data_IF_855247836246
#
_entry.id   IF_855247836246
#
_cell.length_a   1.000
_cell.length_b   1.000
_cell.length_c   1.000
_cell.angle_alpha   90.00
_cell.angle_beta   90.00
_cell.angle_gamma   90.00
#
_symmetry.space_group_name_H-M   'P 1'
#
loop_
_entity.id
_entity.type
_entity.pdbx_description
1 polymer ?
#
# COMPACT_ATOMS: atom_id res chain seq x y z
N UNK A 1 50.43 -14.27 72.84
CA UNK A 1 50.10 -14.67 71.94
C UNK A 1 48.94 -13.98 71.73
N UNK A 2 48.23 -13.30 70.52
CA UNK A 2 48.33 -14.02 69.25
C UNK A 2 48.23 -12.56 68.41
N UNK A 3 49.00 -12.34 67.36
CA UNK A 3 49.30 -11.46 66.38
C UNK A 3 48.31 -11.30 65.26
N UNK A 4 47.34 -10.94 65.05
CA UNK A 4 46.07 -10.97 63.89
C UNK A 4 46.87 -9.89 62.73
N UNK A 5 47.08 -10.77 61.89
CA UNK A 5 47.54 -10.36 60.84
C UNK A 5 46.45 -9.20 59.80
N UNK A 6 46.26 -8.34 59.53
CA UNK A 6 45.48 -7.38 58.91
C UNK A 6 45.98 -7.87 58.06
N UNK A 7 44.91 -8.28 57.03
CA UNK A 7 44.76 -8.18 55.04
C UNK A 7 44.69 -7.53 54.90
N UNK A 8 45.71 -6.60 54.27
CA UNK A 8 45.12 -5.40 52.94
C UNK A 8 44.37 -5.71 51.93
N UNK A 9 43.61 -5.10 51.61
CA UNK A 9 42.45 -5.83 50.70
C UNK A 9 42.99 -4.84 49.73
N UNK A 10 43.44 -5.48 48.74
CA UNK A 10 43.58 -4.89 47.39
C UNK A 10 42.75 -4.63 46.48
N UNK A 11 43.10 -2.98 46.12
CA UNK A 11 41.86 -2.38 45.30
C UNK A 11 41.25 -2.77 44.32
N UNK A 12 40.31 -4.14 44.20
CA UNK A 12 40.30 -4.39 42.83
C UNK A 12 38.34 -4.50 42.72
N UNK A 13 37.87 -3.84 43.64
CA UNK A 13 36.43 -3.44 43.65
C UNK A 13 35.74 -2.51 42.43
N UNK A 14 36.62 -1.64 42.01
CA UNK A 14 36.02 -0.99 41.26
C UNK A 14 36.24 -1.34 39.90
N UNK A 15 37.37 -2.28 39.40
CA UNK A 15 37.51 -3.04 38.14
C UNK A 15 36.26 -4.29 38.13
N UNK A 16 35.82 -4.75 39.07
CA UNK A 16 34.66 -5.96 38.92
C UNK A 16 33.79 -4.97 39.13
N UNK A 17 32.76 -3.84 39.80
CA UNK A 17 31.84 -3.43 39.56
C UNK A 17 31.56 -2.65 37.87
N UNK A 18 33.31 -2.43 37.66
CA UNK A 18 32.68 -1.29 36.55
C UNK A 18 32.37 -2.84 35.32
N UNK A 19 33.33 -3.96 35.14
CA UNK A 19 32.61 -5.22 34.18
C UNK A 19 31.33 -5.53 34.63
N UNK A 20 30.61 -5.46 35.62
CA UNK A 20 29.26 -5.74 35.85
C UNK A 20 28.19 -4.86 35.57
N UNK A 21 28.59 -3.61 35.72
CA UNK A 21 27.87 -2.33 35.30
C UNK A 21 28.27 -2.65 33.83
N UNK A 22 29.07 -3.13 32.77
CA UNK A 22 29.27 -2.89 31.70
C UNK A 22 28.65 -4.25 31.16
N UNK A 23 28.37 -5.31 31.92
CA UNK A 23 27.65 -6.31 31.47
C UNK A 23 26.21 -6.46 31.38
N UNK A 24 25.32 -5.41 32.50
CA UNK A 24 24.30 -5.15 33.09
C UNK A 24 23.90 -4.22 31.74
N UNK A 25 24.64 -2.97 31.08
CA UNK A 25 24.17 -2.50 30.05
C UNK A 25 24.14 -3.35 28.60
N UNK A 26 24.65 -3.57 28.57
CA UNK A 26 24.90 -4.71 27.25
C UNK A 26 23.85 -5.28 26.98
N UNK A 27 23.23 -6.53 28.81
CA UNK A 27 21.87 -6.96 28.14
C UNK A 27 20.83 -5.74 28.46
N UNK A 28 20.63 -4.57 28.99
CA UNK A 28 19.43 -3.55 28.97
C UNK A 28 19.55 -3.25 27.40
N UNK A 29 20.53 -3.13 26.63
CA UNK A 29 20.53 -2.07 25.06
C UNK A 29 19.85 -3.56 24.66
N UNK A 30 20.31 -5.04 24.80
CA UNK A 30 20.07 -5.88 23.74
C UNK A 30 18.49 -6.63 23.81
N UNK A 31 17.96 -6.07 24.97
CA UNK A 31 16.66 -6.38 25.19
C UNK A 31 15.70 -4.96 24.38
N UNK A 32 16.33 -3.98 24.38
CA UNK A 32 15.53 -2.74 24.12
C UNK A 32 15.91 -2.85 21.97
N UNK A 33 16.63 -3.09 21.66
CA UNK A 33 17.14 -3.46 20.37
C UNK A 33 15.83 -4.37 19.89
N UNK A 34 15.31 -5.51 19.80
CA UNK A 34 14.19 -6.26 19.74
C UNK A 34 12.65 -5.09 19.35
N UNK A 35 12.53 -4.65 20.78
CA UNK A 35 11.32 -3.54 20.71
C UNK A 35 11.35 -2.47 19.79
N UNK A 36 12.59 -1.98 19.45
CA UNK A 36 12.24 -0.75 18.68
C UNK A 36 12.27 -1.89 17.10
N UNK A 37 12.48 -2.84 16.88
CA UNK A 37 12.46 -3.39 15.57
C UNK A 37 10.58 -3.88 15.36
N UNK A 38 10.22 -4.18 16.29
CA UNK A 38 9.31 -4.55 16.65
C UNK A 38 8.19 -3.61 16.20
N UNK A 39 8.07 -2.42 17.02
CA UNK A 39 7.77 -0.68 16.85
C UNK A 39 7.89 -0.43 15.02
N UNK A 40 9.15 -0.63 14.50
CA UNK A 40 9.24 -0.15 13.11
C UNK A 40 8.85 -0.74 12.19
N UNK A 41 8.61 -2.24 12.54
CA UNK A 41 7.73 -2.97 12.10
C UNK A 41 6.29 -2.95 11.76
N UNK A 42 5.73 -3.37 12.99
CA UNK A 42 4.59 -2.40 13.28
C UNK A 42 3.83 -1.19 12.58
N UNK A 43 4.87 -0.61 12.85
CA UNK A 43 4.48 1.02 11.77
C UNK A 43 4.44 0.97 10.41
N UNK A 44 5.08 0.30 9.79
CA UNK A 44 5.52 0.18 8.62
C UNK A 44 4.16 -0.82 7.83
N UNK A 45 4.04 -1.82 8.86
CA UNK A 45 2.98 -2.66 8.59
C UNK A 45 1.65 -1.65 8.78
N UNK A 46 1.13 -0.97 9.94
CA UNK A 46 0.52 0.03 10.17
C UNK A 46 0.28 1.10 8.88
N UNK A 47 1.16 1.04 8.25
CA UNK A 47 1.37 2.11 6.89
C UNK A 47 0.60 1.40 5.64
N UNK A 48 1.42 0.54 5.36
CA UNK A 48 0.75 -0.17 4.13
C UNK A 48 -0.79 -0.38 4.37
N UNK A 49 -1.13 -1.01 5.71
CA UNK A 49 -2.87 -1.17 5.80
C UNK A 49 -3.53 -0.05 5.25
N UNK A 50 -3.26 0.96 6.27
CA UNK A 50 -3.65 2.48 5.75
C UNK A 50 -3.84 2.36 4.07
N UNK A 51 -2.60 2.43 2.95
CA UNK A 51 -2.60 2.23 1.95
C UNK A 51 -3.69 1.56 1.49
N UNK A 52 -3.68 0.57 1.96
CA UNK A 52 -4.31 -0.79 0.97
C UNK A 52 -5.74 -0.76 1.35
N UNK A 53 -6.03 -0.12 2.67
CA UNK A 53 -7.64 0.26 2.42
C UNK A 53 -8.00 1.82 1.56
N UNK A 54 -7.08 2.37 1.51
CA UNK A 54 -7.49 3.63 0.74
C UNK A 54 -7.45 3.15 -0.51
N UNK A 55 -6.72 2.32 -1.30
CA UNK A 55 -6.83 1.74 -2.54
C UNK A 55 -8.01 0.76 -2.95
N UNK A 56 -8.18 0.22 -1.96
CA UNK A 56 -9.73 -0.47 -2.18
C UNK A 56 -10.79 0.45 -2.29
N UNK A 57 -10.66 1.33 -1.31
CA UNK A 57 -11.66 3.01 -1.46
C UNK A 57 -11.64 3.73 -3.04
N UNK A 58 -10.67 3.75 -3.22
CA UNK A 58 -10.41 4.45 -4.98
C UNK A 58 -10.92 2.86 -6.11
N UNK A 59 -10.61 1.86 -6.00
CA UNK A 59 -11.12 1.13 -6.38
C UNK A 59 -12.18 0.89 -6.63
N UNK A 60 -13.39 1.06 -5.51
CA UNK A 60 -14.60 0.78 -5.59
C UNK A 60 -15.29 2.06 -5.56
N UNK A 61 -14.41 3.19 -6.28
CA UNK A 61 -15.29 4.09 -6.55
C UNK A 61 -15.20 3.85 -7.92
N UNK A 62 -14.31 3.56 -8.52
CA UNK A 62 -14.22 3.02 -10.19
C UNK A 62 -15.38 2.29 -10.47
N UNK A 63 -15.58 1.28 -9.23
CA UNK A 63 -16.74 0.05 -9.64
C UNK A 63 -18.01 0.88 -9.67
N UNK A 64 -18.20 1.95 -8.99
CA UNK A 64 -19.42 2.90 -8.59
C UNK A 64 -19.43 3.27 -9.55
N UNK A 65 -18.48 4.30 -10.24
CA UNK A 65 -18.65 4.92 -11.33
C UNK A 65 -19.19 3.88 -12.56
N UNK A 66 -18.52 3.03 -12.46
CA UNK A 66 -18.81 2.36 -13.71
C UNK A 66 -20.30 1.79 -13.76
N UNK A 67 -20.81 1.67 -12.71
CA UNK A 67 -22.21 1.16 -12.21
C UNK A 67 -23.01 2.30 -12.01
N UNK A 68 -22.90 3.50 -12.28
CA UNK A 68 -23.69 4.57 -11.78
C UNK A 68 -23.60 5.49 -13.12
N UNK A 69 -23.20 5.19 -13.96
CA UNK A 69 -23.07 5.99 -15.31
C UNK A 69 -23.76 5.84 -16.43
N UNK A 70 -24.84 5.87 -17.11
CA UNK A 70 -25.70 5.22 -18.02
C UNK A 70 -25.24 5.29 -19.37
N UNK A 71 -24.53 6.31 -19.55
CA UNK A 71 -23.78 6.22 -20.51
C UNK A 71 -22.05 6.40 -20.35
N UNK A 72 -21.08 5.82 -20.90
CA UNK A 72 -19.69 6.23 -20.59
C UNK A 72 -18.93 7.26 -21.41
N UNK A 73 -18.48 8.14 -21.16
CA UNK A 73 -17.73 8.62 -21.90
C UNK A 73 -16.60 8.29 -23.06
N UNK A 74 -16.43 8.85 -24.14
CA UNK A 74 -14.93 8.55 -24.46
C UNK A 74 -14.11 8.06 -23.44
N UNK A 75 -13.22 7.03 -24.13
CA UNK A 75 -12.13 6.30 -23.43
C UNK A 75 -10.98 6.86 -24.02
N UNK A 76 -10.60 8.47 -24.15
CA UNK A 76 -9.62 8.91 -24.72
C UNK A 76 -8.25 9.19 -24.09
N UNK A 77 -8.06 9.09 -22.78
CA UNK A 77 -7.52 9.15 -21.62
C UNK A 77 -7.10 10.21 -20.59
N UNK A 78 -8.63 11.16 -20.83
CA UNK A 78 -9.04 12.15 -20.01
C UNK A 78 -9.25 11.40 -18.74
N UNK A 79 -9.66 12.24 -17.41
CA UNK A 79 -10.15 11.67 -16.62
C UNK A 79 -9.78 10.38 -16.35
N UNK A 80 -8.76 9.40 -16.31
CA UNK A 80 -8.28 8.49 -16.04
C UNK A 80 -9.28 7.08 -16.67
N UNK A 81 -9.74 7.57 -18.15
CA UNK A 81 -10.41 6.87 -19.19
C UNK A 81 -9.66 6.22 -20.18
N UNK A 82 -9.13 5.14 -20.03
CA UNK A 82 -8.23 4.55 -21.05
C UNK A 82 -8.46 3.16 -21.91
N UNK A 83 -8.15 3.42 -23.52
CA UNK A 83 -8.39 2.42 -24.08
C UNK A 83 -6.92 1.49 -23.93
N UNK A 84 -6.75 0.03 -24.51
CA UNK A 84 -6.20 -0.93 -24.23
C UNK A 84 -4.78 -0.09 -25.17
N UNK A 85 -3.41 0.08 -24.96
CA UNK A 85 -2.49 0.53 -26.08
C UNK A 85 -2.35 -0.67 -27.30
N UNK A 86 -2.04 -0.05 -28.27
CA UNK A 86 -1.77 -1.10 -29.28
C UNK A 86 -0.17 -1.74 -29.23
N UNK A 87 0.48 -1.54 -28.36
CA UNK A 87 1.40 -2.46 -27.75
C UNK A 87 1.64 -3.11 -26.67
N UNK A 88 0.02 -3.17 -25.71
CA UNK A 88 0.02 -3.71 -24.39
C UNK A 88 0.46 -3.47 -23.78
N UNK A 89 1.24 -2.01 -23.44
CA UNK A 89 1.66 -2.02 -22.37
C UNK A 89 0.38 -1.40 -21.27
N UNK A 90 0.76 -1.83 -19.92
CA UNK A 90 0.09 -1.63 -18.92
C UNK A 90 -0.54 0.01 -18.65
N UNK A 91 -1.74 0.40 -19.11
CA UNK A 91 -2.30 1.77 -18.74
C UNK A 91 -1.41 2.49 -17.05
N UNK A 92 -1.57 1.19 -16.10
CA UNK A 92 -0.99 1.91 -15.15
C UNK A 92 0.22 2.35 -14.63
N UNK A 93 1.16 2.20 -15.77
CA UNK A 93 2.67 2.73 -16.49
C UNK A 93 2.82 3.10 -17.55
N UNK A 94 2.70 4.75 -18.08
CA UNK A 94 3.58 5.84 -17.36
C UNK A 94 2.69 6.46 -16.53
N UNK A 95 3.21 7.71 -16.04
CA UNK A 95 2.82 8.46 -15.37
C UNK A 95 1.30 9.13 -14.95
N UNK A 96 0.35 8.14 -15.27
CA UNK A 96 -1.35 8.40 -15.09
C UNK A 96 -1.85 8.86 -13.93
N UNK A 97 -0.81 9.23 -12.74
CA UNK A 97 -1.59 9.43 -11.84
C UNK A 97 -1.92 10.83 -11.95
N UNK A 98 -1.49 11.65 -12.68
CA UNK A 98 -1.43 12.92 -12.46
C UNK A 98 -2.88 13.17 -12.32
N UNK A 99 -3.11 14.73 -12.07
CA UNK A 99 -5.12 15.26 -11.87
C UNK A 99 -5.93 15.04 -13.08
N UNK A 100 -5.30 15.45 -14.20
CA UNK A 100 -5.85 15.35 -15.34
C UNK A 100 -6.15 13.79 -15.99
N UNK A 101 -5.03 12.41 -15.58
CA UNK A 101 -5.12 11.78 -15.94
C UNK A 101 -5.75 10.48 -15.14
N UNK A 102 -6.23 10.97 -14.27
CA UNK A 102 -6.79 9.64 -13.18
C UNK A 102 -8.06 10.94 -11.97
N UNK A 103 -8.52 10.04 -11.73
CA UNK A 103 -9.62 10.24 -11.05
C UNK A 103 -9.59 9.83 -9.43
N UNK A 104 -9.78 11.02 -8.61
CA UNK A 104 -9.51 11.01 -6.75
C UNK A 104 -10.83 10.54 -6.64
N UNK A 105 -10.49 10.10 -5.19
CA UNK A 105 -11.46 9.40 -4.34
C UNK A 105 -12.04 11.01 -3.76
N UNK A 106 -13.31 11.36 -3.91
CA UNK A 106 -14.06 12.06 -3.03
C UNK A 106 -14.29 12.48 -1.96
N UNK A 107 -14.32 11.60 -1.12
CA UNK A 107 -14.50 11.31 0.30
C UNK A 107 -13.10 11.39 1.01
N UNK A 108 -13.12 12.16 2.40
CA UNK A 108 -12.24 12.04 3.19
C UNK A 108 -11.88 10.49 3.47
N UNK A 109 -10.64 9.98 3.91
CA UNK A 109 -10.54 9.24 4.36
C UNK A 109 -9.28 9.57 5.77
N UNK A 110 -9.26 8.99 6.67
CA UNK A 110 -8.45 8.94 8.22
C UNK A 110 -7.12 8.35 7.91
N UNK A 111 -6.26 8.85 8.27
CA UNK A 111 -4.77 8.62 8.55
C UNK A 111 -4.00 8.35 7.17
N UNK A 112 -4.68 8.99 6.29
CA UNK A 112 -3.99 8.62 4.89
C UNK A 112 -3.54 10.15 4.62
N UNK A 113 -2.11 10.47 3.93
CA UNK A 113 -1.53 11.96 3.70
C UNK A 113 -2.15 12.29 2.32
N UNK A 114 -2.67 11.76 1.30
CA UNK A 114 -3.10 12.04 0.02
C UNK A 114 -4.08 11.35 -0.41
N UNK A 115 -5.34 11.59 -1.11
CA UNK A 115 -6.48 11.26 -1.43
C UNK A 115 -6.68 9.90 -2.67
N UNK A 116 -6.84 8.92 -2.55
CA UNK A 116 -6.51 7.94 -3.61
C UNK A 116 -6.79 8.19 -4.78
N UNK A 117 -6.28 8.15 -5.62
CA UNK A 117 -6.36 7.83 -7.17
C UNK A 117 -7.01 6.76 -8.19
N UNK A 118 -7.85 6.71 -8.99
CA UNK A 118 -8.22 5.36 -9.55
C UNK A 118 -8.37 5.50 -10.99
N UNK A 119 -7.89 4.41 -11.90
CA UNK A 119 -8.00 4.94 -13.57
C UNK A 119 -8.83 3.29 -14.01
N UNK A 120 -9.69 3.52 -15.19
CA UNK A 120 -10.66 2.65 -15.74
C UNK A 120 -9.75 2.44 -16.94
N UNK A 121 -9.76 0.98 -18.07
CA UNK A 121 -9.25 0.88 -19.13
C UNK A 121 -10.25 -0.17 -19.17
N UNK A 122 -10.68 0.08 -20.60
CA UNK A 122 -11.86 -0.35 -21.61
C UNK A 122 -10.81 -1.95 -22.06
N UNK A 123 -11.41 -3.20 -21.55
CA UNK A 123 -10.63 -4.03 -22.42
C UNK A 123 -11.36 -4.37 -23.92
N UNK A 124 -10.64 -5.51 -24.08
CA UNK A 124 -10.75 -5.50 -25.52
C UNK A 124 -11.83 -6.80 -25.72
N UNK A 125 -13.18 -6.11 -26.11
CA UNK A 125 -14.47 -7.17 -25.95
C UNK A 125 -13.87 -8.84 -26.50
N UNK A 126 -14.69 -9.59 -25.66
CA UNK A 126 -14.84 -10.83 -25.48
C UNK A 126 -15.93 -11.20 -26.07
N UNK A 127 -15.84 -12.54 -26.87
CA UNK A 127 -16.96 -12.77 -27.07
C UNK A 127 -16.99 -14.38 -26.44
N UNK A 128 -18.72 -14.38 -25.42
CA UNK A 128 -18.92 -15.31 -24.73
C UNK A 128 -19.65 -16.53 -25.60
N UNK A 129 -19.44 -17.83 -25.38
CA UNK A 129 -19.96 -18.37 -26.03
C UNK A 129 -21.16 -18.92 -25.42
N UNK A 130 -22.87 -18.43 -25.73
CA UNK A 130 -23.39 -18.71 -25.64
C UNK A 130 -24.13 -17.35 -25.22
N UNK A 131 -23.81 -16.28 -25.11
CA UNK A 131 -24.06 -14.79 -24.87
C UNK A 131 -25.54 -14.81 -25.80
N UNK A 132 -26.21 -13.74 -24.87
CA UNK A 132 -27.92 -13.58 -25.63
C UNK A 132 -27.18 -12.65 -27.01
N UNK A 133 -28.26 -13.11 -28.24
CA UNK A 133 -27.97 -12.38 -29.37
C UNK A 133 -28.61 -11.16 -29.50
N UNK A 134 -28.18 -10.15 -29.68
CA UNK A 134 -29.04 -9.34 -29.87
C UNK A 134 -29.32 -9.19 -31.24
N UNK A 135 -30.72 -9.06 -31.84
CA UNK A 135 -30.57 -8.91 -33.37
C UNK A 135 -29.25 -9.81 -34.75
N UNK A 136 -28.61 -10.73 -34.14
CA UNK A 136 -28.55 -11.43 -34.94
C UNK A 136 -26.31 -11.37 -34.42
N UNK A 137 -26.47 -10.42 -33.64
CA UNK A 137 -24.98 -9.77 -33.18
C UNK A 137 -24.89 -10.41 -31.50
N UNK A 138 -23.50 -11.07 -31.38
CA UNK A 138 -23.11 -11.53 -29.92
C UNK A 138 -23.58 -10.48 -29.63
N UNK A 139 -24.16 -10.34 -28.23
CA UNK A 139 -23.91 -9.33 -26.97
C UNK A 139 -22.33 -9.22 -26.17
N UNK A 140 -21.66 -7.92 -27.10
CA UNK A 140 -20.64 -8.08 -26.54
C UNK A 140 -20.32 -7.47 -24.73
N UNK A 141 -20.13 -8.72 -24.14
CA UNK A 141 -19.51 -8.19 -22.66
C UNK A 141 -18.16 -7.11 -22.36
N UNK A 142 -18.77 -5.94 -22.07
CA UNK A 142 -17.46 -5.14 -21.87
C UNK A 142 -16.81 -5.13 -20.55
N UNK A 143 -15.37 -5.50 -20.40
CA UNK A 143 -15.08 -5.70 -19.27
C UNK A 143 -13.61 -4.44 -19.28
N UNK A 144 -13.77 -3.62 -17.89
CA UNK A 144 -13.39 -2.84 -17.75
C UNK A 144 -11.96 -3.22 -16.30
N UNK A 145 -10.69 -2.68 -16.61
CA UNK A 145 -9.55 -3.12 -15.93
C UNK A 145 -10.17 -1.66 -14.89
N UNK A 146 -10.42 -2.05 -13.81
CA UNK A 146 -9.85 -0.54 -12.76
C UNK A 146 -8.88 -0.77 -11.93
N UNK A 147 -7.93 0.03 -11.97
CA UNK A 147 -6.36 0.15 -11.26
C UNK A 147 -6.50 1.42 -10.63
N UNK A 148 -6.46 1.48 -9.22
CA UNK A 148 -6.57 2.13 -7.87
C UNK A 148 -4.95 2.70 -7.29
N UNK A 149 -4.39 3.57 -7.24
CA UNK A 149 -2.96 3.57 -6.12
C UNK A 149 -3.82 4.60 -5.28
N UNK A 150 -2.43 4.37 -3.76
CA UNK A 150 -3.13 5.03 -2.72
C UNK A 150 -1.72 4.70 -1.96
N UNK A 151 -1.24 6.05 -1.18
CA UNK A 151 -0.65 6.02 0.18
C UNK A 151 -1.33 5.99 1.47
N UNK A 152 0.01 5.73 2.01
CA UNK A 152 -0.60 5.37 3.43
C UNK A 152 -0.48 7.19 4.22
N UNK A 153 -0.21 6.51 5.71
CA UNK A 153 0.48 7.79 6.41
C UNK A 153 1.48 8.48 5.99
N UNK A 154 2.25 7.48 5.41
CA UNK A 154 3.62 8.12 4.54
C UNK A 154 3.03 8.21 3.32
N UNK A 155 4.40 9.11 2.23
CA UNK A 155 3.74 9.00 0.81
C UNK A 155 5.29 8.53 0.18
N UNK A 156 6.25 8.57 1.00
CA UNK A 156 7.29 7.35 0.51
C UNK A 156 6.93 5.99 -0.22
N UNK A 157 5.55 5.24 0.30
CA UNK A 157 5.13 3.81 0.10
C UNK A 157 3.67 4.15 -0.64
N UNK A 158 2.94 3.46 -1.24
CA UNK A 158 1.93 3.28 -1.99
C UNK A 158 1.62 2.19 -2.74
N UNK A 159 0.30 1.61 -2.33
CA UNK A 159 -0.33 0.15 -2.76
C UNK A 159 -1.20 0.50 -4.05
N UNK A 160 -0.63 -0.58 -5.06
CA UNK A 160 -1.83 -0.41 -6.05
C UNK A 160 -2.26 -1.39 -6.24
N UNK A 161 -4.18 -1.24 -6.45
CA UNK A 161 -5.20 -2.50 -6.38
C UNK A 161 -5.65 -2.22 -7.93
N UNK A 162 -6.02 -3.70 -8.21
CA UNK A 162 -6.59 -3.79 -9.39
C UNK A 162 -7.79 -4.97 -9.60
N UNK A 163 -8.38 -4.85 -10.40
CA UNK A 163 -9.83 -5.20 -10.43
C UNK A 163 -10.30 -5.19 -11.91
N UNK A 164 -11.18 -6.56 -12.38
CA UNK A 164 -11.90 -6.37 -13.08
C UNK A 164 -13.23 -6.34 -13.54
N UNK A 165 -14.09 -5.67 -13.89
CA UNK A 165 -15.58 -5.47 -13.43
C UNK A 165 -16.30 -5.45 -15.31
N UNK A 166 -16.98 -6.61 -15.36
CA UNK A 166 -18.03 -6.94 -16.17
C UNK A 166 -18.84 -5.79 -16.33
N UNK A 167 -19.81 -5.15 -17.32
CA UNK A 167 -20.54 -4.34 -17.15
C UNK A 167 -21.77 -4.95 -18.65
#
# INVERSE_FOLDING_TARGET
>A
MAKHHLVKQQGVVLVISLIMLLIMTILAISSMSTTILEEKMSGNFKDRNMAFQAAEAGLRAGESYLRTTPVLPVFDGSGGLYLPTTLGLPRWKPDNWASINSREYICTLSGVTTAPRYIIEELLPVNEPGGSLEAGVAAESRYYRITSKAFGGTESSFVMLQTTYKR
#
